data_IF_354991870439
#
_entry.id   IF_354991870439
#
_cell.length_a   1.000
_cell.length_b   1.000
_cell.length_c   1.000
_cell.angle_alpha   90.00
_cell.angle_beta   90.00
_cell.angle_gamma   90.00
#
_symmetry.space_group_name_H-M   'P 1'
#
loop_
_entity.id
_entity.type
_entity.pdbx_description
1 polymer ?
#
# COMPACT_ATOMS: atom_id res chain seq x y z
N UNK A 1 -11.83 20.77 4.02
CA UNK A 1 -11.88 19.89 4.94
C UNK A 1 -11.80 18.55 4.47
N UNK A 2 -10.19 18.34 4.41
CA UNK A 2 -9.90 17.50 3.10
C UNK A 2 -9.80 16.02 4.12
N UNK A 3 -11.23 15.01 3.36
CA UNK A 3 -10.89 14.02 3.82
C UNK A 3 -9.95 13.21 3.71
N UNK A 4 -8.93 13.29 3.69
CA UNK A 4 -7.71 12.26 3.63
C UNK A 4 -8.19 11.08 4.58
N UNK A 5 -9.11 10.17 3.81
CA UNK A 5 -9.29 8.75 4.75
C UNK A 5 -8.10 7.96 4.16
N UNK A 6 -7.11 7.84 5.58
CA UNK A 6 -6.21 7.19 5.51
C UNK A 6 -6.93 5.76 5.95
N UNK A 7 -6.69 4.84 5.13
CA UNK A 7 -7.08 3.60 5.51
C UNK A 7 -5.98 3.13 6.06
N UNK A 8 -6.07 2.28 6.86
CA UNK A 8 -4.87 1.19 8.04
C UNK A 8 -5.48 -0.12 7.18
N UNK A 9 -4.35 -0.72 6.80
CA UNK A 9 -4.77 -2.20 6.11
C UNK A 9 -3.16 -3.03 6.67
N UNK A 10 -3.79 -3.86 7.67
CA UNK A 10 -2.75 -4.81 8.21
C UNK A 10 -2.43 -5.71 7.14
N UNK A 11 -1.10 -5.75 6.86
CA UNK A 11 -1.18 -6.93 6.26
C UNK A 11 0.00 -7.86 6.60
N UNK A 12 -0.34 -9.35 6.76
CA UNK A 12 0.92 -9.98 7.39
C UNK A 12 1.69 -10.49 6.68
N UNK A 13 2.95 -9.94 6.47
CA UNK A 13 4.05 -9.84 5.58
C UNK A 13 4.81 -11.26 6.15
N UNK A 14 4.54 -12.44 5.38
CA UNK A 14 5.24 -13.46 5.69
C UNK A 14 6.82 -13.41 4.65
N UNK A 15 7.99 -13.48 5.17
CA UNK A 15 9.00 -13.03 4.47
C UNK A 15 8.98 -13.73 2.95
N UNK A 16 8.74 -14.95 2.98
CA UNK A 16 9.00 -15.57 1.47
C UNK A 16 8.25 -14.83 0.47
N UNK A 17 7.37 -14.19 0.91
CA UNK A 17 6.01 -13.35 -0.33
C UNK A 17 6.65 -11.75 -1.06
N UNK A 18 6.78 -11.91 -2.42
CA UNK A 18 7.28 -10.96 -2.94
C UNK A 18 6.40 -10.01 -2.73
N UNK A 19 6.56 -8.45 -2.34
CA UNK A 19 5.82 -6.83 -2.05
C UNK A 19 5.12 -7.12 -2.93
N UNK A 20 5.46 -7.41 -4.61
CA UNK A 20 4.41 -6.98 -5.87
C UNK A 20 3.16 -7.94 -5.47
N UNK A 21 3.37 -9.18 -5.11
CA UNK A 21 2.30 -10.09 -5.00
C UNK A 21 0.88 -9.71 -4.03
N UNK A 22 2.02 -9.00 -3.23
CA UNK A 22 0.85 -8.35 -1.43
C UNK A 22 0.14 -7.65 -2.09
N UNK A 23 0.77 -6.46 -2.53
CA UNK A 23 0.38 -5.46 -2.93
C UNK A 23 -0.88 -5.38 -4.52
N UNK A 24 -0.82 -6.49 -4.99
CA UNK A 24 -1.68 -6.65 -6.26
C UNK A 24 -2.77 -7.68 -6.00
N UNK A 25 -2.13 -8.71 -4.95
CA UNK A 25 -2.97 -9.44 -4.18
C UNK A 25 -4.57 -8.63 -3.49
N UNK A 26 -3.72 -6.90 -2.54
CA UNK A 26 -4.39 -6.51 -1.88
C UNK A 26 -5.43 -5.25 -2.28
N UNK A 27 -5.15 -4.78 -4.03
CA UNK A 27 -5.47 -4.07 -4.98
C UNK A 27 -6.92 -4.94 -5.74
N UNK A 28 -5.99 -6.33 -6.21
CA UNK A 28 -7.47 -7.15 -6.24
C UNK A 28 -8.70 -7.04 -5.71
N UNK A 29 -8.34 -7.30 -4.26
CA UNK A 29 -9.39 -7.75 -3.13
C UNK A 29 -10.18 -6.55 -2.37
N UNK A 30 -9.24 -5.42 -3.01
CA UNK A 30 -9.87 -3.95 -2.56
C UNK A 30 -11.38 -3.21 -3.97
N UNK A 31 -10.64 -4.25 -4.94
CA UNK A 31 -11.20 -3.47 -6.78
C UNK A 31 -10.50 -2.46 -6.58
N UNK A 32 -9.09 -1.95 -5.98
CA UNK A 32 -8.23 -0.51 -6.47
C UNK A 32 -7.50 -0.78 -7.61
N UNK A 33 -7.22 0.31 -8.35
CA UNK A 33 -6.30 0.28 -9.12
C UNK A 33 -4.97 0.46 -8.24
N UNK A 34 -4.10 0.34 -8.84
CA UNK A 34 -2.82 0.40 -8.46
C UNK A 34 -1.81 1.53 -8.23
N UNK A 35 -2.41 2.48 -9.53
CA UNK A 35 -2.55 3.64 -9.71
C UNK A 35 -3.23 4.75 -8.92
N UNK A 36 -3.93 4.78 -8.33
CA UNK A 36 -4.63 5.94 -7.24
C UNK A 36 -4.21 5.18 -5.85
N UNK A 37 -3.56 4.29 -5.77
CA UNK A 37 -3.31 3.69 -4.31
C UNK A 37 -1.12 4.34 -4.09
N UNK A 38 -1.05 4.90 -3.08
CA UNK A 38 0.14 4.70 -2.79
C UNK A 38 0.54 3.84 -0.68
N UNK A 39 1.89 2.41 -1.31
CA UNK A 39 1.44 2.13 0.22
C UNK A 39 2.60 3.03 0.93
N UNK A 40 2.82 2.98 2.29
CA UNK A 40 3.92 3.55 2.75
C UNK A 40 4.22 2.54 3.81
N UNK A 41 5.23 2.30 4.50
CA UNK A 41 5.86 1.22 5.33
C UNK A 41 6.73 2.37 6.01
N UNK A 42 6.39 2.77 7.30
CA UNK A 42 7.49 3.58 8.79
C UNK A 42 7.84 5.21 7.74
N UNK A 43 6.50 5.55 7.05
CA UNK A 43 6.65 6.55 6.53
C UNK A 43 7.42 7.02 5.09
N UNK A 44 7.95 5.76 4.80
CA UNK A 44 8.52 5.43 3.03
C UNK A 44 7.93 4.79 2.52
N UNK A 45 7.88 5.74 1.00
CA UNK A 45 7.17 5.16 0.15
C UNK A 45 7.33 3.63 -0.34
N UNK A 46 6.46 2.87 -0.62
CA UNK A 46 6.79 1.47 -0.99
C UNK A 46 7.30 1.23 -2.66
N UNK A 47 7.63 0.81 -3.64
CA UNK A 47 7.95 0.15 -4.50
C UNK A 47 7.64 -0.78 -4.21
N UNK A 48 7.41 -1.46 -6.33
CA UNK A 48 7.11 -2.76 -6.46
C UNK A 48 8.68 -3.40 -6.34
N UNK A 49 9.66 -2.87 -6.73
CA UNK A 49 10.74 -3.06 -6.57
C UNK A 49 11.23 -3.40 -5.50
N UNK A 50 10.58 -2.87 -4.52
CA UNK A 50 11.44 -3.27 -2.78
C UNK A 50 11.02 -4.53 -2.25
N UNK A 51 11.96 -5.17 -1.35
CA UNK A 51 11.83 -6.41 -0.72
C UNK A 51 11.49 -6.19 0.79
N UNK A 52 11.45 -7.06 1.36
CA UNK A 52 10.81 -6.96 2.92
C UNK A 52 12.27 -6.79 3.43
N UNK A 53 12.93 -7.62 2.71
CA UNK A 53 14.73 -7.49 3.77
C UNK A 53 15.44 -6.01 3.77
N UNK A 54 15.53 -5.27 2.40
CA UNK A 54 15.50 -4.12 2.35
C UNK A 54 14.95 -3.32 3.05
N UNK A 55 13.83 -3.44 3.50
CA UNK A 55 13.11 -2.36 4.43
C UNK A 55 12.94 -2.46 5.71
N UNK A 56 13.68 -4.14 6.24
CA UNK A 56 13.90 -4.25 7.63
C UNK A 56 12.32 -4.73 8.01
N UNK A 57 11.05 -5.35 7.23
CA UNK A 57 10.14 -5.84 7.44
C UNK A 57 10.16 -6.58 8.17
N UNK A 58 9.38 -7.01 9.27
CA UNK A 58 9.27 -7.82 10.49
C UNK A 58 7.93 -8.62 10.00
N UNK A 59 6.88 -9.75 10.24
CA UNK A 59 6.17 -10.09 10.47
C UNK A 59 4.82 -9.74 11.57
N UNK A 60 4.13 -9.44 11.24
CA UNK A 60 2.83 -8.59 11.92
C UNK A 60 3.50 -7.08 11.91
N UNK A 61 4.04 -6.23 10.76
CA UNK A 61 4.26 -5.36 10.37
C UNK A 61 3.19 -4.39 10.02
N UNK A 62 3.11 -3.37 9.96
CA UNK A 62 1.42 -2.82 9.37
C UNK A 62 2.31 -1.65 8.16
N UNK A 63 1.60 -2.13 6.53
CA UNK A 63 1.52 -1.20 5.66
C UNK A 63 0.50 0.01 5.90
N UNK A 64 0.81 1.22 5.85
CA UNK A 64 0.05 2.65 5.43
C UNK A 64 -0.27 2.49 4.32
N UNK A 65 -1.67 2.99 3.77
CA UNK A 65 -2.56 2.73 2.60
C UNK A 65 -3.48 4.22 1.86
N UNK A 66 -2.62 4.86 1.35
CA UNK A 66 -3.18 6.21 1.32
C UNK A 66 -4.16 6.30 -0.62
N UNK A 67 -4.83 6.56 -0.28
CA UNK A 67 -6.10 6.87 -1.68
C UNK A 67 -4.87 8.40 -2.15
N UNK A 68 -4.61 8.50 -3.63
CA UNK A 68 -4.54 9.19 -4.47
C UNK A 68 -5.82 9.46 -5.29
N UNK A 69 -6.28 10.36 -4.51
CA UNK A 69 -7.52 10.68 -4.76
C UNK A 69 -7.72 11.83 -5.87
N UNK A 70 -7.36 11.45 -7.36
CA UNK A 70 -7.94 12.53 -8.12
C UNK A 70 -9.25 12.55 -8.10
N UNK A 71 -9.22 14.08 -7.55
CA UNK A 71 -10.60 14.78 -7.78
C UNK A 71 -10.85 15.26 -9.29
N UNK A 72 -11.72 14.67 -10.10
CA UNK A 72 -11.75 14.92 -11.40
C UNK A 72 -12.26 15.66 -11.38
N UNK A 73 -12.34 17.28 -11.41
CA UNK A 73 -13.47 18.04 -11.38
C UNK A 73 -13.77 18.15 -13.19
N UNK A 74 -15.10 17.54 -13.26
CA UNK A 74 -15.65 17.63 -14.36
C UNK A 74 -16.28 18.84 -14.79
N UNK A 75 -15.78 19.69 -15.41
CA UNK A 75 -16.17 21.19 -16.15
C UNK A 75 -17.18 21.19 -17.07
#
# INVERSE_FOLDING_TARGET
MALSGVWKATVLLNKKVAMRKLLEAYCTNQNLQMKIVTFRYNDKVLKLTDTAEALNMQDGDNIQVYFKVEVKFYQ
#
